data_IF_937412998876
#
_entry.id   IF_937412998876
#
_cell.length_a   1.000
_cell.length_b   1.000
_cell.length_c   1.000
_cell.angle_alpha   90.00
_cell.angle_beta   90.00
_cell.angle_gamma   90.00
#
_symmetry.space_group_name_H-M   'P 1'
#
loop_
_entity.id
_entity.type
_entity.pdbx_description
1 polymer ?
#
# COMPACT_ATOMS: atom_id res chain seq x y z
N UNK A 1 11.64 4.28 -0.92
CA UNK A 1 10.80 5.21 -2.65
C UNK A 1 11.88 5.06 -3.77
N UNK A 2 12.59 6.26 -3.76
CA UNK A 2 13.90 6.43 -5.14
C UNK A 2 14.50 5.08 -5.72
N UNK A 3 15.12 3.67 -4.73
CA UNK A 3 15.59 2.72 -4.65
C UNK A 3 14.99 1.83 -6.10
N UNK A 4 13.47 2.00 -5.30
CA UNK A 4 12.65 0.81 -6.87
C UNK A 4 12.71 1.46 -7.67
N UNK A 5 12.50 3.02 -7.82
CA UNK A 5 12.54 3.82 -9.43
C UNK A 5 13.94 3.17 -10.20
N UNK A 6 15.06 3.07 -9.47
CA UNK A 6 16.26 3.30 -9.80
C UNK A 6 16.74 1.88 -10.73
N UNK A 7 16.14 1.33 -9.68
CA UNK A 7 15.81 -0.41 -10.12
C UNK A 7 15.11 -0.29 -11.06
N UNK A 8 13.65 -0.20 -11.53
CA UNK A 8 13.12 0.01 -12.54
C UNK A 8 13.89 0.16 -13.72
N UNK A 9 14.13 1.91 -13.65
CA UNK A 9 14.99 2.44 -14.91
C UNK A 9 16.22 1.93 -15.06
N UNK A 10 17.32 0.85 -13.84
CA UNK A 10 18.19 0.19 -14.96
C UNK A 10 17.88 -0.98 -15.65
N UNK A 11 16.42 -2.17 -15.44
CA UNK A 11 16.24 -3.15 -16.05
C UNK A 11 16.08 -1.90 -17.64
N UNK A 12 15.04 -0.93 -17.33
CA UNK A 12 14.41 -0.03 -18.50
C UNK A 12 15.20 0.02 -19.46
N UNK A 13 16.37 0.73 -19.03
CA UNK A 13 17.67 1.27 -19.77
C UNK A 13 18.73 0.50 -19.99
N UNK A 14 18.64 -0.47 -19.78
CA UNK A 14 19.55 -1.78 -20.04
C UNK A 14 18.80 -2.63 -21.69
N UNK A 15 17.61 -2.19 -21.39
CA UNK A 15 16.69 -3.19 -22.85
C UNK A 15 16.63 -2.46 -23.71
N UNK A 16 17.18 -1.21 -23.47
CA UNK A 16 17.21 -0.23 -24.85
C UNK A 16 15.95 0.95 -24.45
N UNK A 17 15.76 1.00 -23.28
CA UNK A 17 14.83 2.46 -22.67
C UNK A 17 13.17 2.42 -23.19
N UNK A 18 12.92 3.35 -23.17
CA UNK A 18 11.27 3.36 -23.84
C UNK A 18 11.18 4.22 -25.23
N UNK A 19 10.70 3.51 -26.13
CA UNK A 19 10.65 4.03 -27.43
C UNK A 19 12.11 4.32 -27.85
N UNK A 20 12.89 3.34 -27.69
CA UNK A 20 14.87 3.68 -27.97
C UNK A 20 14.74 4.52 -27.06
N UNK A 21 14.55 5.51 -26.59
CA UNK A 21 15.05 6.32 -25.68
C UNK A 21 15.80 6.39 -24.30
N UNK A 22 16.66 6.78 -24.03
CA UNK A 22 17.05 6.38 -22.02
C UNK A 22 16.19 7.52 -21.43
N UNK A 23 15.96 6.45 -20.21
CA UNK A 23 15.01 7.09 -19.39
C UNK A 23 15.56 7.89 -18.20
N UNK A 24 15.54 9.16 -17.79
CA UNK A 24 16.38 9.65 -16.47
C UNK A 24 15.66 9.91 -15.61
N UNK A 25 15.65 9.67 -14.32
CA UNK A 25 15.03 10.01 -13.27
C UNK A 25 15.31 11.57 -12.50
N UNK A 26 14.21 11.94 -12.58
CA UNK A 26 14.46 13.65 -11.59
C UNK A 26 13.80 12.58 -10.30
N UNK A 27 14.49 13.87 -9.27
CA UNK A 27 13.88 13.52 -7.64
C UNK A 27 13.67 14.42 -7.49
N UNK A 28 12.31 14.68 -6.40
CA UNK A 28 12.21 15.89 -6.01
C UNK A 28 11.94 15.32 -4.46
N UNK A 29 12.53 15.94 -3.10
CA UNK A 29 12.01 15.83 -1.58
C UNK A 29 10.84 16.52 -1.80
N UNK A 30 9.98 15.85 -1.03
CA UNK A 30 8.45 17.09 -0.77
C UNK A 30 8.29 17.27 0.66
N UNK A 31 9.50 16.20 1.35
CA UNK A 31 9.53 16.42 3.28
C UNK A 31 8.13 15.22 3.34
N UNK A 32 7.15 15.06 2.62
CA UNK A 32 5.94 14.40 3.13
C UNK A 32 4.83 15.90 3.39
N UNK A 33 5.34 16.75 2.97
CA UNK A 33 4.38 18.14 3.51
C UNK A 33 3.84 18.67 2.13
N UNK A 34 2.49 18.69 1.99
CA UNK A 34 2.03 19.85 1.06
C UNK A 34 2.79 20.64 0.34
N UNK A 35 2.77 21.53 1.58
CA UNK A 35 3.84 23.15 1.01
C UNK A 35 4.91 23.03 0.01
N UNK A 36 5.83 22.18 0.26
CA UNK A 36 7.47 21.67 -0.37
C UNK A 36 6.67 20.71 -1.50
N UNK A 37 5.34 19.98 -1.61
CA UNK A 37 5.10 19.30 -2.72
C UNK A 37 4.67 19.91 -3.76
N UNK A 38 3.84 21.29 -3.69
CA UNK A 38 3.91 21.96 -4.97
C UNK A 38 4.71 22.56 -5.27
N UNK A 39 5.22 23.38 -4.94
CA UNK A 39 6.90 23.76 -5.94
C UNK A 39 7.80 21.99 -6.45
N UNK A 40 8.10 21.39 -5.74
CA UNK A 40 8.84 20.31 -6.33
C UNK A 40 7.50 19.91 -7.65
N UNK A 41 6.61 19.92 -7.58
CA UNK A 41 5.70 19.41 -8.50
C UNK A 41 5.47 20.22 -9.60
N UNK A 42 5.44 21.43 -9.44
CA UNK A 42 5.70 22.52 -10.80
C UNK A 42 7.14 22.47 -11.31
N UNK A 43 8.06 22.22 -10.44
CA UNK A 43 9.76 22.72 -10.68
C UNK A 43 10.05 21.15 -11.86
N UNK A 44 9.32 20.00 -11.62
CA UNK A 44 9.19 18.67 -12.31
C UNK A 44 8.58 19.11 -13.78
N UNK A 45 7.09 19.23 -13.83
CA UNK A 45 6.42 19.75 -14.75
C UNK A 45 7.05 20.86 -15.67
N UNK A 46 7.68 22.05 -15.05
CA UNK A 46 7.77 23.24 -15.79
C UNK A 46 9.21 23.50 -16.40
N UNK A 47 9.95 23.15 -15.49
CA UNK A 47 11.63 23.20 -15.32
C UNK A 47 12.43 21.99 -16.01
N UNK A 48 11.78 20.85 -15.63
CA UNK A 48 12.45 19.47 -15.97
C UNK A 48 11.85 19.00 -16.88
N UNK A 49 10.69 19.24 -17.14
CA UNK A 49 10.05 18.83 -18.45
C UNK A 49 9.61 17.16 -18.66
N UNK A 50 9.31 16.73 -17.28
CA UNK A 50 8.71 14.86 -17.23
C UNK A 50 7.65 14.55 -17.24
N UNK A 51 7.39 13.44 -18.16
CA UNK A 51 6.57 13.21 -18.60
C UNK A 51 5.52 11.90 -17.70
N UNK A 52 6.08 11.83 -16.89
CA UNK A 52 5.31 11.32 -15.87
C UNK A 52 5.42 11.10 -14.37
N UNK A 53 4.83 11.14 -13.78
CA UNK A 53 5.19 11.33 -11.70
C UNK A 53 5.14 10.32 -10.94
N UNK A 54 6.12 9.65 -10.46
CA UNK A 54 5.82 8.32 -9.75
C UNK A 54 6.24 8.24 -8.18
N UNK A 55 4.98 8.57 -7.39
CA UNK A 55 5.68 8.18 -5.75
C UNK A 55 4.98 9.58 -4.89
N UNK A 56 4.13 10.50 -4.96
CA UNK A 56 3.64 10.77 -4.28
C UNK A 56 2.70 9.99 -3.23
N UNK A 57 2.53 10.59 -2.06
CA UNK A 57 1.95 9.95 -1.21
C UNK A 57 0.83 10.59 -0.60
N UNK A 58 0.12 9.71 0.68
CA UNK A 58 -1.54 10.16 0.59
C UNK A 58 -1.53 11.42 1.16
N UNK A 59 -0.58 12.07 1.88
CA UNK A 59 -0.17 13.10 2.18
C UNK A 59 0.15 14.32 1.33
N UNK A 60 0.89 14.43 0.39
CA UNK A 60 1.17 15.19 -0.50
C UNK A 60 0.09 15.00 -2.27
N UNK A 61 0.24 13.62 -2.05
CA UNK A 61 -0.74 13.41 -3.90
C UNK A 61 -2.14 14.07 -3.87
N UNK A 62 -2.64 14.56 -3.10
CA UNK A 62 -4.45 15.73 -3.27
C UNK A 62 -3.72 16.85 -3.90
N UNK A 63 -2.34 17.68 -3.68
CA UNK A 63 -1.70 18.46 -3.80
C UNK A 63 -1.37 18.62 -5.11
N UNK A 64 -0.72 17.26 -5.92
CA UNK A 64 0.56 16.75 -6.58
C UNK A 64 -0.38 16.51 -7.96
N UNK A 65 -1.49 15.66 -7.42
CA UNK A 65 -2.39 15.15 -8.92
C UNK A 65 -2.91 15.93 -9.45
N UNK A 66 -3.64 17.09 -9.37
CA UNK A 66 -4.35 18.35 -9.89
C UNK A 66 -3.76 19.47 -10.61
N UNK A 67 -2.43 19.12 -10.17
CA UNK A 67 -1.48 19.73 -11.19
C UNK A 67 -0.55 19.20 -12.40
N UNK A 68 -0.02 17.53 -12.05
CA UNK A 68 -0.13 16.58 -13.31
C UNK A 68 -1.23 16.81 -13.84
N UNK A 69 -2.26 16.46 -13.71
CA UNK A 69 -4.09 16.30 -14.73
C UNK A 69 -3.89 17.66 -15.14
N UNK A 70 -3.49 18.98 -14.58
CA UNK A 70 -3.43 20.62 -15.63
C UNK A 70 -1.95 20.38 -16.63
N UNK A 71 -1.39 19.20 -16.61
CA UNK A 71 -0.32 19.92 -17.39
C UNK A 71 -0.41 18.43 -17.99
N UNK A 72 -1.70 17.51 -18.26
CA UNK A 72 -1.89 16.63 -18.86
C UNK A 72 -0.86 15.09 -18.47
N UNK A 73 -0.41 15.15 -17.53
CA UNK A 73 1.11 14.21 -17.04
C UNK A 73 0.40 12.89 -16.30
N UNK A 74 0.56 11.41 -16.57
CA UNK A 74 0.03 10.68 -15.30
C UNK A 74 0.72 10.68 -14.30
N UNK A 75 0.54 10.67 -12.99
CA UNK A 75 1.05 10.81 -11.82
C UNK A 75 -0.03 8.81 -10.89
N UNK A 76 1.30 8.51 -10.46
CA UNK A 76 0.91 7.02 -10.10
C UNK A 76 1.66 7.39 -8.54
N UNK A 77 0.87 7.71 -8.16
CA UNK A 77 0.67 7.54 -6.27
C UNK A 77 1.18 6.05 -5.54
N UNK A 78 1.83 6.65 -4.54
CA UNK A 78 1.45 5.08 -3.69
C UNK A 78 1.02 5.81 -2.31
N UNK A 79 -0.13 5.23 -1.96
CA UNK A 79 -0.67 5.53 -0.60
C UNK A 79 -1.85 5.20 -0.23
N UNK A 80 -2.58 4.43 0.84
CA UNK A 80 -3.69 3.97 0.73
C UNK A 80 -5.12 4.73 1.08
N UNK A 81 -4.01 6.43 1.31
CA UNK A 81 -5.89 6.99 1.79
C UNK A 81 -7.20 7.43 1.21
N UNK A 82 -7.98 7.45 2.04
CA UNK A 82 -9.44 6.50 1.26
C UNK A 82 -10.14 7.87 0.55
N UNK A 83 -9.63 9.10 1.32
CA UNK A 83 -10.04 10.21 -0.29
C UNK A 83 -9.97 10.01 -1.44
N UNK A 84 -8.82 9.14 -2.01
CA UNK A 84 -8.61 8.85 -3.74
C UNK A 84 -9.72 7.67 -4.01
N UNK A 85 -10.08 7.05 -3.29
CA UNK A 85 -10.75 5.78 -3.46
C UNK A 85 -11.75 5.70 -4.99
N UNK A 86 -12.06 7.12 -5.12
CA UNK A 86 -13.40 7.73 -6.16
C UNK A 86 -12.65 8.72 -6.88
N UNK A 87 -10.99 8.61 -7.33
CA UNK A 87 -11.07 9.81 -8.38
C UNK A 87 -11.21 9.64 -9.43
N UNK A 88 -11.82 10.16 -10.67
CA UNK A 88 -12.49 9.65 -11.75
C UNK A 88 -11.32 10.32 -12.94
N UNK A 89 -10.03 11.43 -12.66
CA UNK A 89 -9.44 11.72 -13.46
C UNK A 89 -8.49 10.39 -14.44
N UNK A 90 -8.45 10.61 -15.67
CA UNK A 90 -7.74 9.45 -15.72
C UNK A 90 -5.97 9.61 -16.47
N UNK A 91 -5.80 10.53 -15.80
CA UNK A 91 -4.44 11.18 -15.03
C UNK A 91 -3.73 10.50 -13.81
N UNK A 92 -4.80 10.17 -12.82
CA UNK A 92 -4.54 9.98 -11.59
C UNK A 92 -4.49 8.17 -11.95
N UNK A 93 -3.41 7.41 -11.20
CA UNK A 93 -3.03 5.98 -10.92
C UNK A 93 -2.92 5.85 -9.34
N UNK A 94 -3.46 4.78 -8.52
CA UNK A 94 -2.88 4.55 -7.36
C UNK A 94 -2.38 2.95 -7.29
N UNK A 95 -1.11 2.75 -7.01
CA UNK A 95 -0.34 1.40 -7.14
C UNK A 95 -0.26 0.99 -6.27
N UNK A 96 -1.38 1.29 -4.83
CA UNK A 96 -1.52 0.04 -3.68
C UNK A 96 -3.12 -0.24 -3.16
N UNK A 97 -3.02 -1.03 -2.44
CA UNK A 97 -4.73 -1.10 -2.17
C UNK A 97 -4.70 0.08 -1.28
N UNK A 98 -6.32 0.36 -0.94
CA UNK A 98 -6.88 1.35 0.08
C UNK A 98 -6.87 0.77 1.34
N UNK A 99 -6.61 2.39 2.03
CA UNK A 99 -7.06 1.71 3.38
C UNK A 99 -8.96 1.49 3.54
N UNK A 100 -9.57 1.60 2.87
CA UNK A 100 -10.92 1.02 2.75
C UNK A 100 -10.80 -0.23 2.89
N UNK A 101 -10.11 -1.26 1.75
CA UNK A 101 -9.81 -2.19 1.65
C UNK A 101 -9.18 -3.38 2.47
N UNK A 102 -7.96 -2.08 2.74
CA UNK A 102 -7.23 -2.73 4.14
C UNK A 102 -8.44 -2.67 5.29
N UNK A 103 -9.05 -1.94 5.85
CA UNK A 103 -10.43 -2.29 7.02
C UNK A 103 -10.83 -3.08 6.60
N UNK A 104 -11.58 -3.13 5.51
CA UNK A 104 -12.13 -4.46 4.94
C UNK A 104 -11.88 -6.14 5.02
N UNK A 105 -10.23 -6.24 4.92
CA UNK A 105 -9.59 -7.02 5.17
C UNK A 105 -9.36 -7.61 6.97
N UNK A 106 -9.41 -6.68 7.83
CA UNK A 106 -9.13 -6.42 8.99
C UNK A 106 -10.48 -7.16 9.54
N UNK A 107 -11.42 -6.26 9.30
CA UNK A 107 -13.19 -6.99 9.41
C UNK A 107 -13.02 -8.43 9.16
N UNK A 108 -12.83 -8.31 8.05
CA UNK A 108 -13.35 -10.12 7.00
C UNK A 108 -12.75 -10.86 8.29
N UNK A 109 -11.72 -10.37 8.66
CA UNK A 109 -10.58 -11.77 9.06
C UNK A 109 -10.97 -11.62 11.38
N UNK A 110 -11.59 -10.79 11.63
CA UNK A 110 -12.03 -10.67 12.65
C UNK A 110 -13.62 -11.54 12.81
N UNK A 111 -14.10 -10.91 11.81
CA UNK A 111 -15.48 -11.79 11.96
C UNK A 111 -15.57 -13.29 11.71
N UNK A 112 -14.55 -13.72 10.32
CA UNK A 112 -14.27 -15.19 10.58
C UNK A 112 -13.46 -16.04 11.27
N UNK A 113 -13.10 -15.33 13.15
CA UNK A 113 -12.65 -16.04 14.14
C UNK A 113 -14.08 -15.99 14.76
N UNK A 114 -15.22 -14.94 14.46
CA UNK A 114 -16.07 -14.92 15.39
C UNK A 114 -16.29 -14.20 16.16
N UNK A 115 -15.38 -12.90 16.03
CA UNK A 115 -15.22 -11.73 17.05
C UNK A 115 -16.23 -10.84 16.54
N UNK A 116 -17.56 -10.93 16.84
CA UNK A 116 -18.20 -9.88 16.48
C UNK A 116 -18.82 -8.33 17.64
N UNK A 117 -18.07 -8.57 18.45
CA UNK A 117 -17.98 -7.25 19.23
C UNK A 117 -16.16 -6.85 19.06
N UNK A 118 -16.22 -5.73 18.41
CA UNK A 118 -14.99 -5.11 18.15
C UNK A 118 -14.67 -3.74 19.00
N UNK A 119 -13.49 -3.26 19.13
CA UNK A 119 -13.19 -1.85 19.75
C UNK A 119 -12.15 -1.69 18.42
N UNK A 120 -11.92 -0.20 18.16
CA UNK A 120 -11.22 0.49 17.14
C UNK A 120 -10.10 1.20 18.23
N UNK A 121 -8.93 0.93 17.89
CA UNK A 121 -7.61 1.91 18.51
C UNK A 121 -6.74 2.60 17.53
N UNK A 122 -6.89 3.94 17.09
CA UNK A 122 -6.44 4.06 15.91
C UNK A 122 -5.23 5.48 16.46
N UNK A 123 -4.69 5.78 15.62
CA UNK A 123 -3.69 7.40 15.63
C UNK A 123 -4.07 8.25 15.56
N UNK A 124 -3.83 9.22 15.71
CA UNK A 124 -4.08 10.99 16.07
C UNK A 124 -3.53 11.52 14.38
N UNK A 125 -2.73 10.83 13.57
CA UNK A 125 -2.73 11.36 12.29
C UNK A 125 -3.76 11.00 11.29
N UNK A 126 -3.81 11.76 9.76
CA UNK A 126 -4.62 11.91 9.00
C UNK A 126 -4.61 10.58 8.17
N UNK A 127 -2.98 9.85 8.00
CA UNK A 127 -3.15 8.56 7.43
C UNK A 127 -3.84 7.33 8.50
N UNK A 128 -3.28 7.64 9.98
CA UNK A 128 -4.62 6.72 10.98
C UNK A 128 -6.01 6.58 10.41
N UNK A 129 -6.29 7.99 10.65
CA UNK A 129 -8.15 8.07 10.91
C UNK A 129 -8.54 7.75 9.29
N UNK A 130 -7.74 7.67 8.74
CA UNK A 130 -8.27 7.06 7.00
C UNK A 130 -8.81 5.74 6.98
N UNK A 131 -8.79 5.27 7.84
CA UNK A 131 -9.31 3.30 7.98
C UNK A 131 -10.41 3.77 8.73
N UNK A 132 -11.02 4.56 9.76
CA UNK A 132 -11.94 4.42 10.54
C UNK A 132 -13.10 4.29 10.07
N UNK A 133 -13.14 5.14 8.79
CA UNK A 133 -14.54 4.73 7.78
C UNK A 133 -14.86 3.53 7.41
N UNK A 134 -13.99 2.84 6.75
CA UNK A 134 -13.92 1.93 6.41
C UNK A 134 -13.79 0.35 7.53
N UNK A 135 -13.44 0.61 8.56
CA UNK A 135 -13.78 -0.28 9.85
C UNK A 135 -15.19 -0.29 10.23
N UNK A 136 -15.76 0.83 10.11
CA UNK A 136 -17.23 0.74 10.76
C UNK A 136 -17.91 0.68 9.93
N UNK A 137 -18.03 0.52 8.24
CA UNK A 137 -18.55 0.14 7.05
C UNK A 137 -18.54 -0.96 7.04
N UNK A 138 -17.29 -1.76 7.47
CA UNK A 138 -16.87 -3.49 6.89
C UNK A 138 -17.94 -3.87 7.93
N UNK A 139 -17.78 -3.60 9.35
CA UNK A 139 -18.09 -4.11 10.47
C UNK A 139 -19.51 -4.16 10.59
N UNK A 140 -20.17 -3.21 9.78
CA UNK A 140 -21.92 -2.68 9.87
C UNK A 140 -22.11 -3.74 9.02
N UNK A 141 -21.71 -3.87 7.74
CA UNK A 141 -21.77 -4.79 7.01
C UNK A 141 -21.99 -6.21 7.35
N UNK A 142 -21.20 -6.84 8.25
CA UNK A 142 -21.33 -8.24 8.59
C UNK A 142 -22.26 -7.78 9.77
N UNK A 143 -22.58 -6.95 10.68
CA UNK A 143 -23.17 -7.46 11.69
C UNK A 143 -22.76 -6.68 13.16
N UNK A 144 -21.77 -6.70 12.92
CA UNK A 144 -20.75 -6.49 14.07
C UNK A 144 -21.04 -5.75 15.01
N UNK A 145 -21.02 -5.77 16.21
CA UNK A 145 -20.92 -4.16 16.82
C UNK A 145 -19.45 -3.75 17.36
N UNK A 146 -19.24 -2.86 16.81
CA UNK A 146 -18.22 -1.69 16.78
C UNK A 146 -18.01 -0.32 17.86
N UNK A 147 -17.05 -0.66 18.90
CA UNK A 147 -17.28 0.57 19.62
C UNK A 147 -16.81 1.77 19.34
N UNK A 148 -17.32 3.22 19.67
CA UNK A 148 -16.50 4.66 19.27
C UNK A 148 -15.00 4.10 19.34
N UNK A 149 -14.46 4.62 18.54
CA UNK A 149 -13.12 4.61 17.85
C UNK A 149 -12.27 5.34 19.22
N UNK A 150 -11.17 5.03 19.88
CA UNK A 150 -10.62 5.56 20.61
C UNK A 150 -9.17 5.79 20.33
N UNK A 151 -8.56 7.13 20.12
CA UNK A 151 -7.64 8.08 19.49
C UNK A 151 -6.46 7.78 20.61
N UNK A 152 -5.50 7.01 19.55
CA UNK A 152 -4.14 7.10 20.13
C UNK A 152 -2.99 7.88 20.12
N UNK A 153 -2.61 9.24 20.81
CA UNK A 153 -1.66 10.10 20.97
C UNK A 153 -0.58 9.45 20.20
N UNK A 154 -0.11 10.47 19.03
CA UNK A 154 1.43 10.58 19.17
C UNK A 154 2.27 10.60 19.85
N UNK A 155 3.66 10.47 20.62
CA UNK A 155 4.51 10.83 21.39
C UNK A 155 4.09 10.82 22.87
N UNK A 156 2.71 10.18 23.14
CA UNK A 156 2.20 9.83 24.66
C UNK A 156 2.92 9.65 25.18
N UNK A 157 3.17 9.79 26.54
CA UNK A 157 4.02 7.84 27.40
C UNK A 157 3.24 7.51 28.34
N UNK A 158 1.82 7.69 27.99
CA UNK A 158 1.00 6.91 28.98
C UNK A 158 -0.29 6.54 28.08
N UNK A 159 -1.27 5.21 28.02
CA UNK A 159 -2.70 5.21 27.29
C UNK A 159 -3.39 4.58 28.54
N UNK A 160 -3.66 4.62 29.38
CA UNK A 160 -4.11 4.18 30.87
C UNK A 160 -5.62 4.66 31.07
N UNK A 161 -6.26 5.30 30.20
CA UNK A 161 -7.22 5.78 30.25
C UNK A 161 -8.08 5.42 28.78
N UNK A 162 -6.87 5.25 28.29
CA UNK A 162 -7.25 4.94 26.66
C UNK A 162 -7.71 3.34 26.60
N UNK A 163 -6.91 2.70 27.42
CA UNK A 163 -6.78 1.00 27.75
C UNK A 163 -8.36 1.17 28.66
N UNK A 164 -8.44 1.79 29.64
CA UNK A 164 -9.79 1.78 30.31
C UNK A 164 -11.09 1.94 29.72
N UNK A 165 -11.22 2.76 28.30
CA UNK A 165 -12.13 2.95 27.89
C UNK A 165 -11.94 2.01 26.33
N UNK A 166 -10.69 1.37 25.67
CA UNK A 166 -11.39 0.44 25.04
C UNK A 166 -11.56 -0.87 25.52
N UNK A 167 -10.89 -1.08 26.60
CA UNK A 167 -11.60 -2.42 27.20
C UNK A 167 -13.02 -2.31 28.40
N UNK A 168 -13.65 -1.29 28.44
CA UNK A 168 -14.50 -0.97 29.36
C UNK A 168 -16.28 -1.63 28.40
N UNK A 169 -15.76 -2.11 27.43
CA UNK A 169 -16.98 -2.88 27.11
C UNK A 169 -16.80 -4.35 26.46
N UNK A 170 -15.89 -4.76 26.72
CA UNK A 170 -15.22 -6.04 27.04
C UNK A 170 -15.28 -6.85 25.60
N UNK A 171 -14.70 -5.92 24.16
CA UNK A 171 -14.26 -6.90 23.08
C UNK A 171 -13.79 -7.51 22.84
N UNK A 172 -14.10 -8.21 21.93
CA UNK A 172 -13.38 -9.36 21.35
C UNK A 172 -12.61 -9.62 20.93
N UNK A 173 -12.16 -7.95 20.21
CA UNK A 173 -10.90 -8.20 20.03
C UNK A 173 -10.75 -6.74 19.70
N UNK A 174 -9.19 -6.25 19.58
CA UNK A 174 -9.07 -4.81 18.55
C UNK A 174 -8.43 -4.64 17.09
N UNK A 175 -9.17 -3.71 16.92
CA UNK A 175 -8.40 -3.26 15.57
C UNK A 175 -8.03 -2.14 15.25
N UNK A 176 -6.71 -1.84 14.86
CA UNK A 176 -5.82 -1.13 15.34
C UNK A 176 -4.90 -0.40 14.26
N UNK A 177 -4.83 0.83 14.09
CA UNK A 177 -3.28 1.33 13.02
C UNK A 177 -2.97 2.42 14.06
N UNK A 178 -1.56 2.45 14.44
CA UNK A 178 -0.92 3.96 14.94
C UNK A 178 0.61 3.61 15.21
N UNK A 179 1.57 4.82 15.36
CA UNK A 179 2.48 4.50 15.27
C UNK A 179 3.64 3.24 16.46
N UNK A 180 4.52 2.86 15.74
CA UNK A 180 5.33 1.73 16.47
C UNK A 180 5.64 2.56 17.88
N UNK A 181 6.32 3.41 18.28
CA UNK A 181 6.49 3.99 19.01
C UNK A 181 5.00 3.98 20.75
N UNK A 182 4.09 4.20 20.08
CA UNK A 182 2.96 4.07 20.82
C UNK A 182 2.63 3.18 21.40
N UNK A 183 2.74 1.99 19.96
CA UNK A 183 2.29 0.50 20.12
C UNK A 183 3.21 -0.19 21.42
N UNK A 184 4.57 0.51 21.66
CA UNK A 184 5.41 0.08 22.41
C UNK A 184 5.23 0.25 24.01
N UNK A 185 4.53 1.42 23.96
CA UNK A 185 4.28 1.95 25.69
C UNK A 185 2.40 1.52 25.70
N UNK A 186 1.88 1.13 24.93
CA UNK A 186 0.33 0.68 25.09
C UNK A 186 0.70 -0.77 25.62
N UNK A 187 1.39 -1.56 24.47
CA UNK A 187 1.17 -3.18 24.84
C UNK A 187 2.44 -3.12 26.24
N UNK A 188 3.56 -2.78 26.91
CA UNK A 188 3.55 -2.69 27.61
C UNK A 188 2.74 -2.39 28.96
N UNK A 189 1.39 -1.47 29.05
CA UNK A 189 0.66 -0.88 30.08
C UNK A 189 -0.21 -2.14 30.15
N UNK A 190 -0.67 -2.57 28.90
CA UNK A 190 -1.50 -3.77 28.52
C UNK A 190 -0.89 -5.19 29.22
N UNK A 191 0.32 -5.33 29.14
CA UNK A 191 0.72 -6.25 30.26
C UNK A 191 0.90 -6.01 31.58
N UNK A 192 0.93 -4.86 31.73
CA UNK A 192 0.75 -4.67 33.26
C UNK A 192 -0.62 -4.78 34.11
N UNK A 193 -1.50 -5.11 33.18
CA UNK A 193 -2.63 -4.96 33.12
C UNK A 193 -3.22 -6.25 33.15
N UNK A 194 -2.82 -7.21 32.58
CA UNK A 194 -3.00 -8.85 31.93
C UNK A 194 -3.95 -8.80 30.93
N UNK A 195 -3.98 -8.18 30.15
CA UNK A 195 -4.75 -7.54 29.04
C UNK A 195 -4.42 -7.59 27.69
N UNK A 196 -2.89 -8.53 27.60
CA UNK A 196 -2.52 -8.94 26.54
C UNK A 196 -3.02 -10.19 25.65
N UNK A 197 -4.20 -10.53 26.10
CA UNK A 197 -4.75 -11.98 25.61
C UNK A 197 -5.93 -11.71 24.78
N UNK A 198 -6.32 -10.40 24.70
CA UNK A 198 -6.96 -9.99 23.79
C UNK A 198 -6.47 -10.09 22.79
N UNK A 199 -7.42 -10.28 21.45
CA UNK A 199 -6.65 -10.35 20.28
C UNK A 199 -6.72 -9.00 19.60
N UNK A 200 -5.38 -8.42 18.64
CA UNK A 200 -5.39 -7.47 17.64
C UNK A 200 -5.45 -7.55 16.25
N UNK A 201 -6.44 -6.88 16.01
CA UNK A 201 -6.12 -7.28 14.13
C UNK A 201 -5.57 -5.85 13.73
N UNK A 202 -4.19 -5.63 12.89
CA UNK A 202 -3.72 -4.66 12.81
C UNK A 202 -3.50 -4.23 10.98
N UNK A 203 -3.30 -3.33 10.45
CA UNK A 203 -2.96 -2.70 9.54
C UNK A 203 -1.23 -3.18 9.50
N UNK A 204 -0.84 -2.94 8.26
CA UNK A 204 0.34 -3.59 7.39
C UNK A 204 1.19 -2.30 7.96
N UNK A 205 1.12 -0.97 8.79
CA UNK A 205 1.81 -0.44 9.78
C UNK A 205 3.06 -1.23 11.04
N UNK A 206 2.37 -2.14 11.31
CA UNK A 206 2.61 -2.70 12.29
C UNK A 206 3.91 -4.18 11.68
N UNK A 207 3.81 -4.12 10.50
CA UNK A 207 4.54 -5.31 9.65
C UNK A 207 5.84 -5.21 9.32
N UNK A 208 6.58 -4.68 10.65
CA UNK A 208 8.22 -3.85 11.07
C UNK A 208 8.83 -4.37 12.12
N UNK A 209 10.25 -4.66 11.80
CA UNK A 209 11.55 -5.50 12.75
C UNK A 209 11.01 -4.68 14.03
N UNK A 210 10.83 -3.14 13.96
CA UNK A 210 10.43 -2.38 14.77
C UNK A 210 9.86 -2.41 15.49
N UNK A 211 8.43 -2.52 15.05
CA UNK A 211 7.33 -3.41 16.07
C UNK A 211 7.33 -4.82 17.48
N UNK A 212 8.26 -5.52 16.53
CA UNK A 212 8.44 -6.85 17.11
C UNK A 212 9.77 -6.11 18.69
N UNK A 213 10.56 -5.25 18.23
CA UNK A 213 11.84 -4.47 18.83
C UNK A 213 10.80 -3.67 20.35
N UNK A 214 10.04 -2.64 19.47
CA UNK A 214 9.28 -1.66 20.36
C UNK A 214 8.19 -2.43 21.39
N UNK A 215 7.85 -3.68 21.33
CA UNK A 215 6.79 -4.46 22.06
C UNK A 215 6.73 -5.48 22.81
N UNK A 216 8.28 -6.43 22.59
CA UNK A 216 8.82 -7.28 22.25
C UNK A 216 8.50 -8.52 22.29
N UNK A 217 9.11 -9.27 21.81
CA UNK A 217 8.67 -11.08 20.90
C UNK A 217 8.19 -11.55 21.30
N UNK A 218 8.29 -11.79 23.00
CA UNK A 218 6.77 -12.67 23.53
C UNK A 218 5.45 -12.28 23.15
N UNK A 219 5.57 -10.62 23.61
CA UNK A 219 4.11 -9.79 23.18
C UNK A 219 4.23 -9.76 21.38
N UNK A 220 5.49 -9.69 20.67
CA UNK A 220 4.62 -9.70 19.12
C UNK A 220 4.02 -10.96 18.66
N UNK A 221 4.67 -12.01 19.38
CA UNK A 221 4.12 -13.61 19.34
C UNK A 221 2.47 -13.97 20.00
N UNK A 222 1.94 -12.81 20.43
CA UNK A 222 0.67 -13.23 20.96
C UNK A 222 0.06 -12.95 19.90
N UNK A 223 -1.63 -12.58 20.41
CA UNK A 223 -2.80 -13.04 19.89
C UNK A 223 -2.82 -11.33 18.51
N UNK A 224 -1.81 -11.10 18.09
CA UNK A 224 -1.57 -10.18 17.49
C UNK A 224 -1.50 -10.40 16.11
N UNK A 225 -2.24 -10.16 14.96
CA UNK A 225 -2.43 -10.25 13.59
C UNK A 225 -2.46 -8.81 12.59
N UNK A 226 -1.91 -8.96 11.67
CA UNK A 226 -1.41 -8.25 10.53
C UNK A 226 -2.00 -8.59 9.13
N UNK A 227 -3.08 -7.45 8.76
CA UNK A 227 -3.72 -7.72 7.68
C UNK A 227 -2.57 -6.69 6.44
N UNK A 228 -1.79 -7.48 6.00
CA UNK A 228 -0.91 -6.94 5.13
C UNK A 228 -0.91 -7.11 3.43
N UNK A 229 -1.08 -5.86 2.91
CA UNK A 229 -1.31 -5.74 1.28
C UNK A 229 -0.57 -6.03 0.44
N UNK A 230 -0.67 -7.41 -0.48
CA UNK A 230 0.03 -7.83 -1.00
C UNK A 230 0.58 -9.28 -0.74
N UNK A 231 0.99 -10.34 -1.51
CA UNK A 231 0.92 -11.37 -1.17
C UNK A 231 2.63 -11.61 -2.31
N UNK A 232 3.06 -12.23 -2.14
CA UNK A 232 4.73 -12.81 -3.19
C UNK A 232 3.78 -13.04 -3.92
N UNK A 233 4.28 -12.53 -4.80
CA UNK A 233 3.53 -13.02 -6.69
C UNK A 233 4.81 -13.55 -7.26
N UNK A 234 4.67 -13.62 -8.75
CA UNK A 234 5.97 -14.07 -9.44
C UNK A 234 6.63 -13.11 -9.93
N UNK A 235 6.47 -11.51 -9.80
CA UNK A 235 6.92 -10.08 -9.77
C UNK A 235 7.55 -9.89 -8.79
N UNK A 236 8.01 -10.53 -7.65
CA UNK A 236 8.47 -10.11 -6.45
C UNK A 236 9.85 -10.67 -6.36
N UNK A 237 10.20 -11.60 -7.29
CA UNK A 237 11.54 -12.37 -7.21
C UNK A 237 12.72 -11.62 -8.06
N UNK A 238 11.67 -11.13 -9.53
CA UNK A 238 12.54 -10.31 -10.64
C UNK A 238 12.98 -9.34 -10.08
N UNK A 239 12.34 -8.14 -9.12
CA UNK A 239 12.47 -7.10 -8.41
C UNK A 239 13.82 -7.60 -7.31
N UNK A 240 13.79 -8.67 -6.53
CA UNK A 240 14.45 -8.95 -4.78
C UNK A 240 15.68 -9.37 -6.06
N UNK A 241 15.69 -10.02 -7.09
CA UNK A 241 16.74 -10.04 -7.51
C UNK A 241 18.21 -9.06 -8.17
N UNK A 242 17.35 -8.34 -8.29
CA UNK A 242 18.00 -6.87 -8.84
C UNK A 242 18.17 -5.90 -7.86
N UNK A 243 17.44 -6.28 -6.68
CA UNK A 243 17.19 -5.56 -5.39
C UNK A 243 19.15 -5.44 -4.86
N UNK A 244 18.98 -7.01 -4.66
CA UNK A 244 20.42 -7.57 -4.10
C UNK A 244 21.46 -6.87 -4.93
N UNK A 245 21.90 -7.16 -6.23
CA UNK A 245 22.62 -7.18 -6.88
C UNK A 245 22.79 -5.30 -7.22
N UNK A 246 22.12 -4.72 -6.70
CA UNK A 246 22.60 -2.95 -6.28
C UNK A 246 22.61 -2.53 -4.97
N UNK A 247 22.17 -3.23 -3.98
CA UNK A 247 21.91 -2.85 -2.57
C UNK A 247 23.01 -3.92 -1.80
N UNK A 248 22.89 -5.32 -2.40
CA UNK A 248 23.50 -6.10 -1.07
C UNK A 248 22.22 -6.83 -0.40
N UNK A 249 21.47 -6.21 -0.42
CA UNK A 249 19.85 -6.39 0.30
C UNK A 249 18.63 -7.05 -0.10
N UNK A 250 18.46 -7.94 0.10
CA UNK A 250 17.00 -9.43 -0.74
C UNK A 250 16.13 -8.31 0.81
N UNK A 251 15.75 -7.24 1.79
CA UNK A 251 14.78 -6.78 2.05
C UNK A 251 14.49 -5.44 1.71
N UNK A 252 12.99 -5.11 0.59
CA UNK A 252 13.38 -3.79 0.05
C UNK A 252 12.65 -3.02 1.37
N UNK A 253 12.72 -1.91 1.35
CA UNK A 253 11.95 -0.84 2.10
C UNK A 253 10.55 -0.46 1.87
N UNK A 254 9.84 -0.07 2.50
CA UNK A 254 8.13 0.27 2.53
C UNK A 254 8.12 1.25 1.13
N UNK A 255 7.08 0.85 0.58
CA UNK A 255 7.32 1.54 -0.65
C UNK A 255 8.09 1.18 -2.21
N UNK A 256 8.98 0.46 -2.25
CA UNK A 256 9.83 0.40 -2.61
C UNK A 256 9.26 -0.69 -4.25
N UNK A 257 8.60 -1.59 -3.54
CA UNK A 257 7.95 -2.16 -4.85
C UNK A 257 6.75 -1.72 -5.62
N UNK A 258 6.16 -1.07 -5.00
CA UNK A 258 4.86 0.34 -5.75
C UNK A 258 5.58 0.83 -6.17
N UNK A 259 6.62 1.59 -6.22
CA UNK A 259 7.16 2.63 -7.35
C UNK A 259 7.76 1.98 -8.17
N UNK A 260 8.82 0.94 -8.20
CA UNK A 260 9.12 -0.28 -9.10
C UNK A 260 8.05 -0.19 -10.41
N UNK A 261 7.08 -1.00 -9.61
CA UNK A 261 5.82 -1.19 -10.41
C UNK A 261 5.08 0.30 -11.25
N UNK A 262 5.38 0.84 -10.36
CA UNK A 262 5.25 2.44 -11.06
C UNK A 262 5.63 2.91 -12.43
N UNK A 263 6.95 2.78 -12.03
CA UNK A 263 7.63 3.00 -13.14
C UNK A 263 7.59 2.39 -14.40
N UNK A 264 7.58 0.74 -14.09
CA UNK A 264 7.61 -0.43 -15.12
C UNK A 264 6.32 -0.59 -15.59
N UNK A 265 4.84 -0.09 -15.00
CA UNK A 265 3.76 0.01 -15.81
C UNK A 265 3.44 1.62 -16.64
N UNK A 266 4.10 2.36 -16.27
CA UNK A 266 4.56 3.96 -16.83
C UNK A 266 5.18 3.62 -18.61
N UNK A 267 6.19 2.74 -17.97
CA UNK A 267 6.93 2.61 -19.69
C UNK A 267 6.50 1.84 -20.37
N UNK A 268 6.23 0.55 -20.01
CA UNK A 268 5.29 -0.32 -20.94
C UNK A 268 4.26 0.65 -21.47
N UNK A 269 3.16 1.15 -20.72
CA UNK A 269 1.83 2.05 -21.19
C UNK A 269 2.43 2.77 -22.58
N UNK A 270 4.10 3.75 -22.69
CA UNK A 270 4.96 4.45 -23.28
C UNK A 270 4.90 3.60 -24.46
N UNK A 271 5.47 2.22 -24.69
CA UNK A 271 5.86 1.33 -25.29
C UNK A 271 4.25 1.11 -25.78
N UNK A 272 3.26 0.99 -25.50
CA UNK A 272 2.11 0.27 -26.46
C UNK A 272 1.39 1.65 -26.86
N UNK A 273 1.42 2.62 -26.43
CA UNK A 273 1.02 3.78 -26.91
C UNK A 273 1.66 4.47 -28.23
N UNK A 274 3.33 4.08 -28.12
CA UNK A 274 4.09 4.45 -28.89
C UNK A 274 4.26 6.11 -28.77
N UNK A 275 3.80 6.74 -27.77
CA UNK A 275 4.28 7.82 -27.80
C UNK A 275 4.50 7.97 -26.06
N UNK A 276 4.91 9.35 -25.34
CA UNK A 276 5.49 9.82 -23.57
C UNK A 276 4.07 10.73 -23.16
N UNK A 277 2.78 11.20 -24.81
CA UNK A 277 1.85 11.71 -24.52
C UNK A 277 0.46 11.67 -23.81
N UNK A 278 0.05 12.58 -23.14
CA UNK A 278 -1.38 11.84 -22.55
C UNK A 278 -2.47 12.89 -23.57
N UNK A 279 -3.11 11.85 -23.70
CA UNK A 279 -4.02 10.62 -22.35
C UNK A 279 -3.30 9.07 -23.75
N UNK A 280 -2.98 9.06 -24.57
CA UNK A 280 -2.32 8.18 -24.98
C UNK A 280 -1.66 6.96 -24.19
N UNK A 281 -0.42 7.75 -23.37
CA UNK A 281 0.02 6.81 -22.13
C UNK A 281 -0.65 6.25 -21.03
N UNK A 282 -1.90 7.10 -20.87
CA UNK A 282 -3.04 6.65 -19.60
C UNK A 282 -3.47 5.48 -20.37
N UNK A 283 -3.96 5.52 -21.29
CA UNK A 283 -4.55 4.12 -22.54
C UNK A 283 -3.67 2.83 -22.59
N UNK A 284 -2.33 3.33 -22.52
CA UNK A 284 -1.25 2.03 -22.61
C UNK A 284 -0.98 2.07 -21.30
N UNK A 285 -0.99 2.93 -20.07
CA UNK A 285 -0.94 2.28 -19.00
C UNK A 285 -1.91 0.70 -18.50
N UNK A 286 -3.65 1.32 -18.18
CA UNK A 286 -4.43 0.50 -18.28
C UNK A 286 -4.27 -0.82 -19.37
N UNK A 287 -3.81 -0.95 -20.90
CA UNK A 287 -3.60 -2.01 -21.32
C UNK A 287 -2.33 -3.05 -20.98
N UNK A 288 -1.32 -1.84 -20.36
CA UNK A 288 0.10 -2.65 -19.91
C UNK A 288 -0.42 -3.57 -18.83
N UNK A 289 -1.59 -2.74 -17.74
CA UNK A 289 -1.94 -3.51 -16.50
C UNK A 289 -3.12 -4.62 -16.24
N UNK A 290 -3.90 -4.59 -17.27
CA UNK A 290 -5.30 -4.82 -17.05
C UNK A 290 -5.74 -6.12 -17.88
N UNK A 291 -4.33 -6.54 -19.25
CA UNK A 291 -4.66 -7.39 -20.00
C UNK A 291 -5.71 -7.15 -20.94
N UNK A 292 -6.73 -8.23 -21.29
CA UNK A 292 -6.10 -9.80 -21.64
C UNK A 292 -5.04 -9.42 -22.46
N UNK A 293 -4.06 -10.54 -21.27
CA UNK A 293 -2.69 -10.67 -23.04
C UNK A 293 -2.01 -11.70 -22.03
N UNK A 294 -0.55 -12.18 -22.49
CA UNK A 294 0.07 -12.73 -21.53
C UNK A 294 0.81 -12.31 -20.38
N UNK A 295 1.23 -12.48 -19.68
CA UNK A 295 1.22 -13.00 -18.09
C UNK A 295 2.83 -12.43 -18.33
N UNK A 296 3.68 -11.27 -17.54
CA UNK A 296 4.94 -10.84 -17.81
C UNK A 296 5.44 -10.52 -16.22
N UNK A 297 6.18 -10.32 -15.74
CA UNK A 297 6.83 -10.04 -14.15
C UNK A 297 8.00 -8.90 -14.32
N UNK A 298 8.68 -8.72 -15.41
CA UNK A 298 9.23 -7.30 -15.20
C UNK A 298 9.08 -6.73 -16.68
N UNK A 299 9.87 -5.16 -16.95
CA UNK A 299 9.92 -4.60 -17.91
C UNK A 299 10.44 -5.49 -19.03
N UNK A 300 11.69 -6.13 -19.15
CA UNK A 300 12.43 -6.71 -20.50
C UNK A 300 11.67 -8.21 -21.01
N UNK A 301 10.83 -9.19 -20.09
CA UNK A 301 10.16 -9.55 -20.50
C UNK A 301 8.51 -9.15 -21.12
N UNK A 302 8.04 -8.46 -20.56
CA UNK A 302 7.33 -7.66 -20.98
C UNK A 302 7.54 -7.36 -22.25
N UNK A 303 8.71 -6.46 -22.79
CA UNK A 303 8.82 -5.68 -23.69
C UNK A 303 9.20 -6.72 -24.99
N UNK A 304 10.11 -7.71 -24.52
CA UNK A 304 9.91 -8.50 -25.35
C UNK A 304 8.60 -9.39 -26.57
N UNK A 305 7.46 -10.10 -25.45
CA UNK A 305 6.16 -9.94 -26.01
C UNK A 305 5.84 -8.50 -26.47
N UNK A 306 5.72 -7.55 -26.25
CA UNK A 306 5.41 -6.53 -27.09
C UNK A 306 6.21 -6.42 -28.71
N UNK A 307 7.25 -6.86 -28.72
CA UNK A 307 8.26 -6.69 -29.64
C UNK A 307 7.73 -7.93 -30.57
N UNK A 308 7.68 -8.97 -30.28
CA UNK A 308 6.77 -10.02 -30.84
C UNK A 308 4.86 -10.31 -31.43
N UNK A 309 4.48 -8.96 -31.28
CA UNK A 309 2.54 -8.23 -31.27
C UNK A 309 2.16 -9.28 -30.34
N UNK A 310 2.39 -9.60 -29.34
CA UNK A 310 1.68 -9.85 -28.14
C UNK A 310 1.09 -8.56 -27.26
N UNK A 311 -0.17 -9.21 -27.06
CA UNK A 311 -0.45 -8.38 -25.51
C UNK A 311 0.08 -9.04 -24.73
N UNK A 312 0.19 -7.76 -23.28
CA UNK A 312 0.85 -8.28 -21.80
C UNK A 312 -0.24 -8.27 -21.18
N UNK A 313 0.14 -8.90 -19.80
CA UNK A 313 -0.48 -8.27 -18.81
C UNK A 313 0.29 -8.62 -17.97
N UNK A 314 0.93 -7.23 -17.44
CA UNK A 314 1.96 -6.97 -16.61
C UNK A 314 1.59 -7.61 -14.59
N UNK A 315 2.68 -8.62 -14.14
CA UNK A 315 1.97 -8.90 -12.66
C UNK A 315 2.98 -7.89 -11.80
N UNK A 316 3.03 -6.97 -11.22
CA UNK A 316 4.07 -6.00 -10.38
C UNK A 316 4.49 -6.92 -9.85
N UNK A 317 5.68 -6.67 -8.78
CA UNK A 317 6.30 -6.99 -7.71
C UNK A 317 5.66 -6.52 -6.48
N UNK A 318 4.57 -5.82 -6.29
CA UNK A 318 4.03 -5.54 -5.06
C UNK A 318 2.62 -5.97 -5.18
N UNK A 319 1.97 -6.16 -6.42
CA UNK A 319 0.44 -6.75 -6.66
C UNK A 319 0.21 -6.95 -8.19
N UNK A 320 -0.77 -7.46 -8.89
CA UNK A 320 -1.07 -7.54 -10.10
C UNK A 320 -1.02 -6.30 -11.00
N UNK A 321 -1.05 -5.37 -10.30
CA UNK A 321 -1.43 -3.58 -10.76
C UNK A 321 -2.76 -4.00 -11.73
N UNK A 322 -3.76 -4.42 -11.27
CA UNK A 322 -4.77 -4.66 -12.24
C UNK A 322 -5.62 -3.22 -11.79
N UNK A 323 -5.84 -2.14 -12.38
CA UNK A 323 -6.88 -1.13 -11.92
C UNK A 323 -7.96 -0.98 -12.51
N UNK A 324 -9.05 -0.44 -11.21
CA UNK A 324 -10.43 -0.43 -11.29
C UNK A 324 -10.49 0.41 -12.02
N UNK A 325 -11.89 0.73 -12.34
CA UNK A 325 -12.72 2.25 -13.25
C UNK A 325 -12.14 3.38 -12.70
N UNK A 326 -11.78 3.33 -11.52
CA UNK A 326 -10.73 4.88 -10.56
C UNK A 326 -9.07 4.55 -10.87
N UNK A 327 -9.10 3.96 -11.03
CA UNK A 327 -7.39 3.19 -11.39
C UNK A 327 -6.48 3.34 -10.39
N UNK A 328 -7.62 2.59 -9.39
CA UNK A 328 -7.20 2.08 -8.16
C UNK A 328 -6.38 0.37 -8.18
N UNK A 329 -5.76 -0.19 -7.71
CA UNK A 329 -5.24 -1.67 -8.00
C UNK A 329 -6.06 -2.08 -6.29
N UNK A 330 -6.53 -3.12 -6.88
CA UNK A 330 -6.82 -4.14 -5.97
C UNK A 330 -5.96 -5.22 -5.70
N UNK A 331 -5.79 -5.45 -4.54
CA UNK A 331 -4.81 -6.76 -4.08
C UNK A 331 -5.03 -7.66 -3.08
N UNK A 332 -4.89 -8.73 -2.73
CA UNK A 332 -5.09 -9.95 -1.79
C UNK A 332 -4.29 -9.06 -0.22
N UNK A 333 -4.73 -9.43 0.67
CA UNK A 333 -4.33 -9.30 1.86
C UNK A 333 -3.81 -10.52 2.69
N UNK A 334 -2.31 -10.86 2.84
CA UNK A 334 -1.85 -11.39 3.51
C UNK A 334 -2.02 -11.47 5.26
N UNK A 335 -2.91 -12.51 5.96
CA UNK A 335 -2.70 -11.90 7.40
C UNK A 335 -1.93 -13.06 8.23
N UNK A 336 -0.64 -11.75 8.31
CA UNK A 336 0.35 -12.42 9.10
C UNK A 336 0.58 -12.66 10.48
N UNK A 337 1.94 -13.14 11.03
CA UNK A 337 1.23 -13.60 12.71
C UNK A 337 2.81 -13.37 12.97
N UNK A 338 3.40 -13.09 13.94
CA UNK A 338 4.98 -12.65 14.29
C UNK A 338 5.45 -14.10 15.28
N UNK A 339 6.55 -14.79 15.40
CA UNK A 339 6.63 -15.35 15.61
C UNK A 339 7.85 -15.09 16.74
N UNK A 340 7.80 -16.28 17.70
CA UNK A 340 8.61 -15.55 18.77
C UNK A 340 10.19 -15.12 18.44
N UNK A 341 10.47 -15.67 17.27
CA UNK A 341 12.20 -15.36 17.07
C UNK A 341 11.71 -13.94 15.98
N UNK A 342 10.81 -13.03 15.93
CA UNK A 342 10.59 -12.74 15.07
C UNK A 342 10.18 -12.75 13.76
N UNK A 343 10.41 -13.61 13.14
CA UNK A 343 10.19 -13.98 11.93
C UNK A 343 7.92 -13.85 11.96
N UNK A 344 7.69 -13.87 10.20
CA UNK A 344 6.39 -13.51 10.55
C UNK A 344 6.12 -14.96 9.67
N UNK A 345 4.58 -15.55 9.71
CA UNK A 345 4.28 -16.62 9.44
C UNK A 345 2.81 -16.15 8.43
N UNK A 346 2.71 -16.14 7.63
CA UNK A 346 1.26 -16.33 6.82
C UNK A 346 0.10 -17.45 7.50
N UNK A 347 -1.01 -17.14 7.92
CA UNK A 347 -1.91 -17.39 8.22
C UNK A 347 -3.23 -18.07 7.51
N UNK A 348 -3.38 -17.06 6.31
CA UNK A 348 -4.39 -16.92 5.04
C UNK A 348 -4.17 -15.85 4.20
N UNK A 349 -4.18 -16.32 3.26
CA UNK A 349 -4.61 -15.15 2.51
C UNK A 349 -5.78 -14.80 2.04
N UNK A 350 -6.14 -13.23 1.89
CA UNK A 350 -7.82 -12.76 1.86
C UNK A 350 -7.64 -12.08 0.65
N UNK A 351 -8.29 -12.83 -0.81
CA UNK A 351 -8.57 -12.27 -2.05
C UNK A 351 -9.70 -11.25 -1.81
N UNK A 352 -9.70 -10.02 -3.01
CA UNK A 352 -10.49 -9.42 -3.14
C UNK A 352 -11.96 -9.94 -3.11
N UNK A 353 -12.33 -10.80 -4.11
CA UNK A 353 -13.32 -11.35 -4.48
C UNK A 353 -13.97 -11.85 -3.01
N UNK A 354 -12.91 -13.14 -1.93
CA UNK A 354 -13.66 -12.95 -0.59
C UNK A 354 -13.99 -12.05 0.12
N UNK A 355 -13.18 -11.46 0.42
CA UNK A 355 -13.47 -10.03 0.74
C UNK A 355 -14.94 -9.64 0.84
N UNK A 356 -14.96 -8.96 -0.88
CA UNK A 356 -16.34 -8.56 -1.12
C UNK A 356 -17.08 -9.45 -1.20
N UNK A 357 -17.50 -10.81 -1.39
CA UNK A 357 -18.32 -11.73 -1.27
C UNK A 357 -18.61 -11.80 0.44
N UNK A 358 -17.54 -11.65 1.34
CA UNK A 358 -18.28 -12.07 2.68
C UNK A 358 -19.23 -10.55 2.97
N UNK A 359 -18.57 -9.28 2.52
CA UNK A 359 -19.29 -8.30 2.84
C UNK A 359 -20.42 -8.09 2.10
N UNK A 360 -21.10 -8.86 1.21
CA UNK A 360 -22.10 -8.60 0.38
C UNK A 360 -23.20 -9.78 1.08
N UNK A 361 -22.18 -10.87 1.67
CA UNK A 361 -23.17 -11.68 2.03
C UNK A 361 -23.66 -11.98 3.89
N UNK A 362 -23.19 -11.13 4.10
CA UNK A 362 -22.95 -10.97 5.71
C UNK A 362 -24.11 -10.05 6.03
#
# INVERSE_FOLDING_TARGET
MQTGAKIALSVINATGGVLGHHVNLDVQDDAADPADAVPAAQKEIQADHVVGIVGPISQTASVVWPIAAKANIPDLMWGGGSAFDNITDPHFFRLSPSDTEQADAMVVYAHSKGWNHVAIAIGNTSGDQSLVPGLQDAAKALGMTVDKPVTIAVGATSFRSEIQTLFSTHPQAVLGQFDIPSAGVLFGELKQQGLLSTPWVASNLWFAKEFVTSVGGATASGPIYIANPGAENQGYQPFLNVLQQQTGSNQPSNGQTYIYDGVNVWALGAQIAGTTDSPAIEQGIAKAANGPGQNCYDYSTCLQLLKTGKAINYQGAASSVDFDKFHNVYGPFDILHFNADGTSSSLTELTPQQIQQTLTNG
#
